data_IF_533652565716
#
_entry.id   IF_533652565716
#
_cell.length_a   1.000
_cell.length_b   1.000
_cell.length_c   1.000
_cell.angle_alpha   90.00
_cell.angle_beta   90.00
_cell.angle_gamma   90.00
#
_symmetry.space_group_name_H-M   'P 1'
#
loop_
_entity.id
_entity.type
_entity.pdbx_description
1 polymer ?
#
# COMPACT_ATOMS: atom_id res chain seq x y z
N UNK A 1 -27.92 -6.90 -2.68
CA UNK A 1 -26.55 -7.31 -2.72
C UNK A 1 -25.55 -6.33 -2.74
N UNK A 2 -24.84 -6.38 -2.70
CA UNK A 2 -23.93 -5.19 -2.43
C UNK A 2 -22.81 -5.66 -3.55
N UNK A 3 -22.54 -4.67 -4.62
CA UNK A 3 -21.63 -4.90 -5.53
C UNK A 3 -20.12 -4.85 -5.23
N UNK A 4 -19.41 -5.15 -5.74
CA UNK A 4 -17.61 -5.74 -5.12
C UNK A 4 -17.13 -5.61 -6.27
N UNK A 5 -15.63 -5.22 -6.34
CA UNK A 5 -15.03 -4.68 -7.83
C UNK A 5 -13.65 -5.20 -7.34
N UNK A 6 -12.99 -5.37 -8.43
CA UNK A 6 -11.68 -5.60 -7.92
C UNK A 6 -10.68 -4.41 -7.75
N UNK A 7 -9.51 -4.39 -7.43
CA UNK A 7 -8.82 -3.32 -7.06
C UNK A 7 -7.14 -3.76 -7.26
N UNK A 8 -6.31 -2.92 -8.01
CA UNK A 8 -5.65 -3.42 -8.42
C UNK A 8 -4.33 -2.34 -7.53
N UNK A 9 -3.49 -3.06 -6.69
CA UNK A 9 -2.48 -2.41 -5.53
C UNK A 9 -1.26 -2.39 -6.28
N UNK A 10 -0.56 -1.56 -6.35
CA UNK A 10 0.60 -1.02 -7.31
C UNK A 10 1.73 -0.26 -6.53
N UNK A 11 2.42 -1.00 -6.09
CA UNK A 11 3.98 -0.35 -5.47
C UNK A 11 4.41 0.85 -6.32
N UNK A 12 4.30 2.34 -6.38
CA UNK A 12 4.84 2.83 -6.92
C UNK A 12 5.38 4.13 -6.67
N UNK A 13 6.05 4.23 -5.10
CA UNK A 13 7.39 4.67 -4.48
C UNK A 13 7.48 3.98 -3.10
N UNK A 14 8.73 4.32 -3.09
CA UNK A 14 9.73 3.45 -1.74
C UNK A 14 10.22 5.01 -1.29
N UNK A 15 10.38 5.46 -0.19
CA UNK A 15 10.81 6.25 0.36
C UNK A 15 12.01 6.00 1.69
N UNK A 16 13.10 6.98 1.96
CA UNK A 16 13.79 6.55 3.22
C UNK A 16 14.15 7.89 4.04
N UNK A 17 13.73 8.05 5.46
CA UNK A 17 13.99 8.65 6.24
C UNK A 17 15.02 8.67 6.53
N UNK A 18 16.27 8.98 6.17
CA UNK A 18 17.75 8.84 6.48
C UNK A 18 17.91 9.73 8.20
N UNK A 19 17.47 10.71 8.08
CA UNK A 19 17.95 11.44 9.55
C UNK A 19 16.98 10.86 11.00
N UNK A 20 15.98 10.39 10.74
CA UNK A 20 14.77 9.65 11.25
C UNK A 20 15.48 8.20 11.55
N UNK A 21 15.67 7.62 10.60
CA UNK A 21 16.61 6.30 11.34
C UNK A 21 17.93 6.42 11.86
N UNK A 22 18.58 7.51 11.40
CA UNK A 22 19.68 7.77 12.13
C UNK A 22 19.73 8.43 13.44
N UNK A 23 18.58 8.94 14.06
CA UNK A 23 18.40 9.61 15.30
C UNK A 23 17.74 8.69 16.07
N UNK A 24 17.11 7.30 15.44
CA UNK A 24 15.84 7.10 16.23
C UNK A 24 16.44 5.10 16.12
N UNK A 25 17.25 4.73 15.29
CA UNK A 25 17.57 3.07 15.55
C UNK A 25 18.81 2.30 16.08
N UNK A 26 19.02 1.65 16.09
CA UNK A 26 20.09 0.85 17.12
C UNK A 26 20.86 0.12 15.79
N UNK A 27 22.24 -0.29 16.74
CA UNK A 27 22.69 -1.02 15.48
C UNK A 27 23.34 -0.87 14.05
N UNK A 28 23.41 -1.63 13.21
CA UNK A 28 24.05 -1.19 11.74
C UNK A 28 23.36 -0.15 11.74
N UNK A 29 23.68 0.96 10.67
CA UNK A 29 22.47 2.13 9.85
C UNK A 29 22.27 1.75 9.49
N UNK A 30 20.84 1.56 9.15
CA UNK A 30 19.42 1.35 8.17
C UNK A 30 19.70 2.15 7.05
N UNK A 31 19.03 1.01 6.02
CA UNK A 31 19.43 1.11 4.73
C UNK A 31 18.18 1.96 3.64
N UNK A 32 18.48 2.39 2.79
CA UNK A 32 16.60 2.32 1.73
C UNK A 32 16.53 0.91 1.56
N UNK A 33 16.62 -0.01 1.40
CA UNK A 33 16.00 -1.19 1.03
C UNK A 33 15.05 -1.56 1.48
N UNK A 34 14.66 -0.77 2.92
CA UNK A 34 13.26 -0.98 3.98
C UNK A 34 13.34 -2.62 4.08
N UNK A 35 11.94 -1.70 5.27
CA UNK A 35 11.35 -3.32 5.88
C UNK A 35 10.36 -3.98 4.47
N UNK A 36 10.03 -3.10 3.72
CA UNK A 36 9.37 -3.98 2.38
C UNK A 36 10.40 -4.38 1.20
N UNK A 37 11.63 -4.93 1.33
CA UNK A 37 12.44 -5.28 1.09
C UNK A 37 11.98 -6.22 -0.48
N UNK A 38 10.92 -6.95 -0.20
CA UNK A 38 10.34 -7.72 -1.17
C UNK A 38 9.62 -7.14 -2.15
N UNK A 39 9.27 -5.98 -2.30
CA UNK A 39 8.35 -5.12 -3.08
C UNK A 39 9.38 -4.46 -3.74
N UNK A 40 9.27 -4.42 -5.16
CA UNK A 40 9.78 -3.89 -5.97
C UNK A 40 8.75 -2.75 -6.38
N UNK A 41 9.30 -1.47 -6.83
CA UNK A 41 8.23 -0.54 -7.72
C UNK A 41 7.86 -1.18 -9.06
N UNK A 42 6.41 -1.11 -8.90
CA UNK A 42 5.76 -1.80 -9.92
C UNK A 42 5.18 -2.75 -10.27
N UNK A 43 5.88 -3.57 -8.59
CA UNK A 43 4.97 -4.81 -8.67
C UNK A 43 3.47 -4.68 -8.85
N UNK A 44 2.16 -5.71 -8.51
CA UNK A 44 1.09 -5.37 -8.41
C UNK A 44 0.83 -6.41 -7.92
N UNK A 45 -0.83 -6.39 -7.28
CA UNK A 45 -1.62 -7.58 -7.15
C UNK A 45 -3.18 -7.02 -7.59
N UNK A 46 -3.93 -7.64 -7.11
CA UNK A 46 -5.43 -7.98 -8.00
C UNK A 46 -5.68 -8.70 -6.84
N UNK A 47 -6.98 -7.77 -6.18
CA UNK A 47 -7.84 -8.37 -4.43
C UNK A 47 -9.44 -7.72 -5.15
N UNK A 48 -10.60 -8.70 -4.41
CA UNK A 48 -11.70 -8.34 -4.28
C UNK A 48 -11.76 -7.51 -2.91
N UNK A 49 -10.69 -7.31 -2.18
CA UNK A 49 -10.52 -6.92 -0.39
C UNK A 49 -10.37 -7.62 0.08
N UNK A 50 -10.03 -9.07 0.07
CA UNK A 50 -9.05 -9.52 0.75
C UNK A 50 -7.40 -9.74 0.38
N UNK A 51 -6.56 -9.53 1.63
CA UNK A 51 -5.25 -9.73 1.65
C UNK A 51 -5.08 -10.48 0.53
N UNK A 52 -4.40 -10.22 -1.05
CA UNK A 52 -3.73 -11.03 -1.67
C UNK A 52 -2.49 -12.15 -1.87
N UNK A 53 -2.49 -13.35 -1.83
CA UNK A 53 -1.20 -14.07 -1.85
C UNK A 53 -0.04 -13.28 -2.34
N UNK A 54 0.71 -13.27 -1.06
CA UNK A 54 2.21 -13.36 -1.17
C UNK A 54 2.78 -11.30 -0.72
N UNK A 55 1.30 -11.16 -0.61
CA UNK A 55 1.21 -9.36 -0.13
C UNK A 55 1.88 -9.32 1.43
N UNK A 56 2.08 -8.43 2.32
CA UNK A 56 2.73 -8.30 3.64
C UNK A 56 1.63 -8.25 4.06
N UNK A 57 1.80 -8.92 5.61
CA UNK A 57 0.16 -8.73 6.63
C UNK A 57 0.11 -7.16 6.87
N UNK A 58 1.16 -6.78 7.23
CA UNK A 58 1.87 -5.57 7.94
C UNK A 58 1.47 -4.10 7.01
N UNK A 59 1.95 -4.36 5.84
CA UNK A 59 1.04 -3.62 5.02
C UNK A 59 -0.53 -3.73 5.01
N UNK A 60 -0.95 -4.56 5.03
CA UNK A 60 -1.99 -5.07 4.55
C UNK A 60 -3.11 -4.32 5.77
N UNK A 61 -2.01 -4.35 6.35
CA UNK A 61 -3.08 -4.10 8.22
C UNK A 61 -3.54 -2.16 7.81
N UNK A 62 -2.59 -1.40 7.11
CA UNK A 62 -2.50 -0.25 6.78
C UNK A 62 -3.46 -0.03 5.94
N UNK A 63 -3.74 -0.43 4.82
CA UNK A 63 -4.36 -0.12 3.46
C UNK A 63 -5.61 -1.00 3.29
N UNK A 64 -5.70 -1.71 4.13
CA UNK A 64 -7.21 -2.64 3.84
C UNK A 64 -8.49 -1.81 3.92
N UNK A 65 -8.19 -1.27 4.75
CA UNK A 65 -9.86 -0.46 4.85
C UNK A 65 -9.89 0.23 3.53
N UNK A 66 -8.98 1.41 2.96
CA UNK A 66 -9.12 1.79 1.43
C UNK A 66 -9.32 0.69 0.18
N UNK A 67 -8.84 -0.64 0.46
CA UNK A 67 -8.98 -1.10 -0.80
C UNK A 67 -10.62 -1.78 -0.56
N UNK A 68 -10.77 -1.90 1.04
CA UNK A 68 -12.18 -2.02 0.93
C UNK A 68 -13.40 -1.12 0.49
N UNK A 69 -13.15 0.22 0.80
CA UNK A 69 -13.42 1.21 -0.08
C UNK A 69 -13.45 1.07 -1.18
N UNK A 70 -12.84 0.94 -2.12
CA UNK A 70 -12.78 0.66 -3.65
C UNK A 70 -13.66 -0.04 -3.77
N UNK A 71 -13.25 -1.51 -3.49
CA UNK A 71 -14.13 -2.44 -3.86
C UNK A 71 -15.20 -2.69 -3.51
N UNK A 72 -15.65 -1.49 -2.73
CA UNK A 72 -17.56 -1.69 -2.53
C UNK A 72 -18.19 -0.19 -3.44
N UNK A 73 -17.01 0.20 -4.49
CA UNK A 73 -17.67 1.09 -5.22
C UNK A 73 -17.63 2.95 -4.71
N UNK A 74 -16.84 2.57 -3.62
CA UNK A 74 -16.93 3.76 -2.56
C UNK A 74 -15.23 4.97 -3.57
N UNK A 75 -15.77 6.32 -3.41
CA UNK A 75 -14.31 6.72 -3.25
C UNK A 75 -13.93 7.74 -2.65
N UNK A 76 -12.48 7.88 -2.71
CA UNK A 76 -12.21 8.92 -1.57
C UNK A 76 -11.98 10.10 -2.05
N UNK A 77 -12.72 10.74 -0.65
CA UNK A 77 -12.85 12.83 -0.97
C UNK A 77 -11.77 13.22 -1.61
N UNK A 78 -11.90 14.37 -2.67
CA UNK A 78 -10.88 14.69 -3.36
C UNK A 78 -9.69 13.99 -4.30
N UNK A 79 -9.78 12.69 -4.24
CA UNK A 79 -9.17 12.17 -5.24
C UNK A 79 -10.00 11.78 -6.75
N UNK A 80 -9.30 11.08 -7.85
CA UNK A 80 -9.88 11.07 -9.10
C UNK A 80 -10.64 9.63 -8.64
N UNK A 81 -12.02 9.59 -9.29
CA UNK A 81 -12.97 8.49 -9.00
C UNK A 81 -12.09 6.91 -8.81
N UNK A 82 -12.39 6.35 -7.78
CA UNK A 82 -11.72 4.54 -8.39
C UNK A 82 -10.25 4.62 -7.83
N UNK A 83 -9.21 5.38 -7.33
CA UNK A 83 -8.44 5.77 -7.02
C UNK A 83 -7.79 6.15 -5.82
N UNK A 84 -6.76 5.83 -5.66
CA UNK A 84 -6.41 6.67 -3.75
C UNK A 84 -4.81 6.08 -3.63
N UNK A 85 -4.15 7.22 -3.16
CA UNK A 85 -2.36 6.57 -2.61
C UNK A 85 -2.52 6.68 -1.11
N UNK A 86 -1.89 5.75 -0.87
CA UNK A 86 -1.92 5.33 0.78
C UNK A 86 -0.23 4.91 0.86
N UNK A 87 0.47 4.61 1.70
CA UNK A 87 1.41 3.93 2.14
C UNK A 87 1.69 2.96 3.47
N UNK A 88 2.03 2.49 3.54
CA UNK A 88 2.70 1.98 4.94
C UNK A 88 2.96 2.34 5.95
N UNK A 89 2.76 2.29 7.76
CA UNK A 89 3.27 3.40 8.64
C UNK A 89 4.34 2.73 9.18
N UNK A 90 5.17 2.46 8.39
CA UNK A 90 6.64 2.64 8.68
C UNK A 90 7.02 3.78 8.22
N UNK A 91 7.89 4.91 9.36
CA UNK A 91 8.09 6.17 9.84
C UNK A 91 9.62 6.63 8.82
N UNK A 92 10.02 5.39 8.84
CA UNK A 92 11.45 5.35 8.40
C UNK A 92 11.92 4.87 7.03
N UNK A 93 10.94 3.72 6.62
CA UNK A 93 11.20 3.19 5.21
C UNK A 93 10.00 3.52 4.89
N UNK A 94 8.61 4.13 4.29
CA UNK A 94 7.38 3.84 4.14
C UNK A 94 7.38 3.68 2.20
N UNK A 95 6.33 2.46 1.96
CA UNK A 95 6.30 1.99 0.97
C UNK A 95 5.01 2.50 -0.03
N UNK A 96 4.79 3.26 -0.84
CA UNK A 96 3.29 3.73 -1.33
C UNK A 96 2.94 2.78 -1.95
N UNK A 97 1.51 3.07 -1.99
CA UNK A 97 0.75 2.24 -3.12
C UNK A 97 -0.11 2.96 -3.29
N UNK A 98 -0.16 2.49 -4.75
CA UNK A 98 -1.53 2.91 -5.43
C UNK A 98 -2.58 2.08 -5.95
N UNK A 99 -3.50 2.19 -5.36
CA UNK A 99 -5.02 1.75 -5.31
C UNK A 99 -6.22 2.09 -6.17
N UNK A 100 -6.39 1.25 -7.04
CA UNK A 100 -7.18 1.70 -8.07
C UNK A 100 -8.42 0.36 -8.78
N UNK A 101 -9.69 0.89 -8.67
CA UNK A 101 -10.58 0.17 -9.14
C UNK A 101 -10.49 -0.14 -10.52
N UNK A 102 -10.39 -2.09 -10.86
CA UNK A 102 -10.28 -1.74 -12.52
C UNK A 102 -11.68 -2.56 -12.65
N UNK A 103 -12.59 -2.98 -12.27
CA UNK A 103 -13.90 -3.89 -12.35
C UNK A 103 -14.54 -4.37 -11.73
N UNK A 104 -15.81 -5.04 -12.04
CA UNK A 104 -16.70 -5.51 -11.21
C UNK A 104 -15.96 -7.01 -10.90
N UNK A 105 -15.98 -7.56 -9.30
CA UNK A 105 -15.42 -8.62 -9.14
C UNK A 105 -16.15 -9.68 -9.89
#
# INVERSE_FOLDING_TARGET
MLSSYKVRITVVKKTFNQELADAYTEGEPWKPAGCCHAFDIGHEWITDGHMPEGFSDWAWTDIQKYVVVLARGGNMDGCKPGVFVTCCTDGFRPVFYKLERIEEA
#
